data_IF_978593206692
#
_entry.id   IF_978593206692
#
_cell.length_a   1.000
_cell.length_b   1.000
_cell.length_c   1.000
_cell.angle_alpha   90.00
_cell.angle_beta   90.00
_cell.angle_gamma   90.00
#
_symmetry.space_group_name_H-M   'P 1'
#
loop_
_entity.id
_entity.type
_entity.pdbx_description
1 polymer ?
#
# COMPACT_ATOMS: atom_id res chain seq x y z
N UNK A 1 -12.47 -2.54 -9.58
CA UNK A 1 -12.76 -1.31 -9.11
C UNK A 1 -13.17 0.07 -10.16
N UNK A 2 -14.28 0.54 -10.19
CA UNK A 2 -13.97 1.54 -11.42
C UNK A 2 -13.55 3.02 -10.61
N UNK A 3 -13.00 3.71 -11.83
CA UNK A 3 -12.41 5.20 -11.44
C UNK A 3 -13.60 6.01 -11.29
N UNK A 4 -14.24 6.72 -10.08
CA UNK A 4 -15.21 7.33 -10.05
C UNK A 4 -14.51 8.77 -9.49
N UNK A 5 -15.48 10.20 -9.21
CA UNK A 5 -15.03 11.30 -9.09
C UNK A 5 -14.95 11.20 -7.69
N UNK A 6 -16.15 10.25 -6.86
CA UNK A 6 -15.89 10.06 -5.30
C UNK A 6 -14.09 9.41 -4.86
N UNK A 7 -14.24 8.38 -5.75
CA UNK A 7 -12.75 7.64 -5.33
C UNK A 7 -11.75 8.61 -5.21
N UNK A 8 -11.44 9.22 -6.55
CA UNK A 8 -10.31 10.42 -6.55
C UNK A 8 -10.71 11.33 -5.48
N UNK A 9 -11.66 11.62 -5.07
CA UNK A 9 -11.85 12.99 -4.08
C UNK A 9 -11.09 12.03 -2.53
N UNK A 10 -11.52 10.50 -2.24
CA UNK A 10 -11.00 10.14 -1.23
C UNK A 10 -9.80 9.79 -1.26
N UNK A 11 -8.67 9.47 -2.15
CA UNK A 11 -7.72 9.75 -2.70
C UNK A 11 -7.00 10.71 -2.02
N UNK A 12 -7.46 12.06 -3.04
CA UNK A 12 -6.79 13.32 -2.73
C UNK A 12 -6.80 14.10 -1.29
N UNK A 13 -7.95 13.40 -0.50
CA UNK A 13 -8.48 13.70 0.85
C UNK A 13 -7.45 12.99 1.90
N UNK A 14 -7.04 11.80 1.31
CA UNK A 14 -5.74 10.75 2.47
C UNK A 14 -4.23 11.57 1.92
N UNK A 15 -4.48 12.69 1.01
CA UNK A 15 -3.13 13.23 1.14
C UNK A 15 -3.37 14.38 1.76
N UNK A 16 -4.00 14.94 1.82
CA UNK A 16 -4.39 15.91 2.71
C UNK A 16 -4.78 15.71 4.43
N UNK A 17 -5.15 14.12 4.33
CA UNK A 17 -5.63 14.15 5.90
C UNK A 17 -7.14 14.71 6.15
N UNK A 18 -7.41 15.06 5.02
CA UNK A 18 -8.67 15.92 5.58
C UNK A 18 -10.06 14.95 4.86
N UNK A 19 -11.28 15.30 4.97
CA UNK A 19 -12.81 14.72 4.68
C UNK A 19 -12.69 14.83 2.84
N UNK A 20 -13.03 14.10 2.08
CA UNK A 20 -13.34 14.20 0.80
C UNK A 20 -14.25 15.41 0.35
N UNK A 21 -15.09 16.03 1.37
CA UNK A 21 -15.81 17.28 0.87
C UNK A 21 -14.90 18.21 0.94
N UNK A 22 -13.71 18.47 1.86
CA UNK A 22 -12.72 19.65 1.90
C UNK A 22 -11.82 19.31 1.02
N UNK A 23 -11.79 19.03 -0.38
CA UNK A 23 -10.91 18.83 -1.01
C UNK A 23 -11.42 19.70 -2.03
N UNK A 24 -10.02 20.62 -2.58
CA UNK A 24 -10.58 21.63 -3.46
C UNK A 24 -10.83 20.66 -5.19
N UNK A 25 -10.95 21.74 -5.77
CA UNK A 25 -11.37 21.35 -7.32
C UNK A 25 -10.01 21.12 -7.84
N UNK A 26 -9.29 21.93 -7.87
CA UNK A 26 -7.93 22.84 -8.27
C UNK A 26 -7.07 21.54 -7.62
N UNK A 27 -6.46 20.94 -8.71
CA UNK A 27 -4.85 20.05 -8.31
C UNK A 27 -3.49 20.84 -8.45
N UNK A 28 -2.86 20.69 -7.14
CA UNK A 28 -1.58 21.28 -7.58
C UNK A 28 -0.63 20.38 -8.45
N UNK A 29 0.32 20.45 -8.35
CA UNK A 29 1.12 19.71 -9.40
C UNK A 29 1.45 17.77 -8.40
N UNK A 30 2.15 18.89 -7.27
CA UNK A 30 2.26 17.69 -5.96
C UNK A 30 1.31 16.56 -5.73
N UNK A 31 0.00 17.41 -5.52
CA UNK A 31 -1.56 16.14 -5.30
C UNK A 31 -1.53 15.50 -6.71
N UNK A 32 -1.06 15.84 -7.66
CA UNK A 32 -1.41 15.16 -8.85
C UNK A 32 -0.45 13.98 -9.23
N UNK A 33 0.72 14.31 -8.85
CA UNK A 33 2.55 13.24 -8.75
C UNK A 33 2.01 12.15 -7.44
N UNK A 34 1.23 12.50 -6.49
CA UNK A 34 1.03 11.90 -5.29
C UNK A 34 -0.23 10.63 -6.06
N UNK A 35 -1.61 11.53 -6.48
CA UNK A 35 -2.55 10.53 -6.83
C UNK A 35 -1.84 9.60 -7.51
N UNK A 36 -1.06 10.00 -8.76
CA UNK A 36 -0.92 9.36 -9.99
C UNK A 36 0.26 7.88 -9.15
N UNK A 37 0.74 8.05 -8.12
CA UNK A 37 1.13 6.68 -7.45
C UNK A 37 0.51 6.10 -6.76
N UNK A 38 -0.60 6.83 -6.38
CA UNK A 38 -1.56 6.39 -5.46
C UNK A 38 -2.76 5.26 -6.44
N UNK A 39 -3.13 5.83 -7.67
CA UNK A 39 -3.62 5.13 -8.62
C UNK A 39 -3.39 3.96 -9.70
N UNK A 40 -1.77 3.83 -9.24
CA UNK A 40 -1.28 2.66 -10.15
C UNK A 40 -1.16 1.70 -9.42
N UNK A 41 -0.85 2.12 -7.82
CA UNK A 41 -0.74 0.95 -6.30
C UNK A 41 -2.13 0.44 -5.94
N UNK A 42 -2.92 1.51 -6.36
CA UNK A 42 -4.37 0.73 -6.19
C UNK A 42 -5.22 0.27 -7.20
N UNK A 43 -4.98 0.43 -8.52
CA UNK A 43 -5.82 -0.52 -9.47
C UNK A 43 -4.83 -1.24 -10.08
N UNK A 44 -3.20 -0.98 -9.58
CA UNK A 44 -2.24 -2.33 -10.44
C UNK A 44 -1.76 -2.06 -11.82
N UNK A 45 -1.95 -0.61 -12.53
CA UNK A 45 -1.73 -0.21 -13.73
C UNK A 45 -0.27 1.07 -13.70
N UNK A 46 0.78 0.82 -14.44
CA UNK A 46 1.64 1.93 -14.82
C UNK A 46 1.20 3.20 -15.31
N UNK A 47 1.33 4.23 -14.89
CA UNK A 47 0.85 5.52 -15.90
C UNK A 47 1.97 6.53 -16.42
N UNK A 48 2.14 6.48 -17.33
CA UNK A 48 3.14 7.75 -17.69
C UNK A 48 2.43 9.32 -17.19
N UNK A 49 3.72 10.05 -16.59
CA UNK A 49 3.26 10.62 -16.22
C UNK A 49 3.48 12.24 -17.33
N UNK A 50 4.16 11.54 -18.67
CA UNK A 50 4.30 12.66 -19.67
C UNK A 50 3.45 12.23 -20.54
N UNK A 51 2.43 11.63 -20.55
CA UNK A 51 1.25 11.55 -21.37
C UNK A 51 0.49 12.53 -21.06
N UNK A 52 -0.28 13.14 -22.74
CA UNK A 52 -0.42 14.31 -22.95
C UNK A 52 -2.34 14.18 -21.65
N UNK A 53 -2.45 13.44 -22.10
CA UNK A 53 -4.05 13.08 -20.94
C UNK A 53 -3.74 13.86 -19.74
N UNK A 54 -2.59 13.71 -18.95
CA UNK A 54 -1.76 13.36 -17.25
C UNK A 54 -1.49 14.84 -17.58
N UNK A 55 -0.70 15.35 -18.54
CA UNK A 55 -0.05 16.84 -18.54
C UNK A 55 -0.94 18.19 -18.22
N UNK A 56 -2.24 17.69 -18.96
CA UNK A 56 -2.99 18.95 -18.67
C UNK A 56 -4.28 18.79 -17.48
N UNK A 57 -3.88 17.75 -16.43
CA UNK A 57 -4.24 17.76 -15.42
C UNK A 57 -4.66 18.84 -14.37
N UNK A 58 -5.23 19.82 -13.86
CA UNK A 58 -5.02 20.66 -12.83
C UNK A 58 -6.57 20.51 -12.15
N UNK A 59 -7.55 19.73 -12.17
CA UNK A 59 -8.40 19.70 -11.84
C UNK A 59 -8.91 18.48 -11.56
N UNK A 60 -9.83 17.96 -10.27
CA UNK A 60 -10.03 16.55 -10.21
C UNK A 60 -11.11 16.05 -11.35
N UNK A 61 -11.96 16.79 -12.00
CA UNK A 61 -12.98 17.09 -13.11
C UNK A 61 -11.68 16.05 -14.55
N UNK A 62 -10.96 17.05 -14.71
CA UNK A 62 -9.77 16.21 -15.51
C UNK A 62 -8.59 14.74 -15.37
N UNK A 63 -8.86 14.82 -13.76
CA UNK A 63 -7.70 13.74 -13.56
C UNK A 63 -8.98 12.16 -13.56
N UNK A 64 -10.33 12.14 -12.99
CA UNK A 64 -11.61 11.74 -13.12
C UNK A 64 -11.28 11.13 -14.62
N UNK A 65 -11.46 12.19 -15.91
CA UNK A 65 -11.12 11.88 -17.13
C UNK A 65 -9.94 11.05 -18.09
N UNK A 66 -8.72 11.27 -17.28
CA UNK A 66 -7.45 10.77 -17.70
C UNK A 66 -7.43 9.46 -17.12
N UNK A 67 -7.65 9.12 -15.78
CA UNK A 67 -7.71 8.10 -14.98
C UNK A 67 -8.76 6.97 -15.78
N UNK A 68 -9.87 7.51 -15.86
CA UNK A 68 -10.88 6.54 -16.87
C UNK A 68 -10.34 6.47 -18.53
N UNK A 69 -9.49 6.98 -18.79
CA UNK A 69 -9.12 6.83 -19.97
C UNK A 69 -7.75 5.74 -20.11
N UNK A 70 -7.09 5.54 -19.19
CA UNK A 70 -5.57 4.96 -19.26
C UNK A 70 -5.92 3.98 -17.92
N UNK A 71 -6.99 3.88 -16.82
CA UNK A 71 -7.03 2.16 -16.28
C UNK A 71 -7.98 1.67 -17.11
N UNK A 72 -7.18 0.69 -17.42
CA UNK A 72 -8.55 -0.36 -18.42
C UNK A 72 -9.55 -1.24 -17.36
N UNK A 73 -11.07 -1.51 -17.94
CA UNK A 73 -11.81 -2.23 -16.95
C UNK A 73 -10.97 -3.77 -16.55
N UNK A 74 -11.36 -3.67 -15.32
CA UNK A 74 -10.71 -5.41 -14.58
C UNK A 74 -10.98 -6.65 -15.15
N UNK A 75 -12.15 -6.45 -15.97
CA UNK A 75 -12.90 -7.60 -16.74
C UNK A 75 -11.85 -7.83 -17.94
N UNK A 76 -10.79 -7.21 -18.35
CA UNK A 76 -9.92 -7.29 -20.01
C UNK A 76 -8.61 -7.49 -19.18
N UNK A 77 -8.37 -7.77 -18.06
CA UNK A 77 -7.38 -8.00 -16.79
C UNK A 77 -7.30 -9.28 -16.25
N UNK A 78 -7.82 -9.96 -16.96
CA UNK A 78 -7.26 -11.94 -16.92
C UNK A 78 -5.62 -12.02 -16.46
N UNK A 79 -6.00 -12.73 -15.45
CA UNK A 79 -3.90 -12.98 -15.16
C UNK A 79 -3.62 -13.43 -16.63
N UNK A 80 -2.53 -13.38 -17.05
CA UNK A 80 -2.05 -13.94 -17.92
C UNK A 80 -0.91 -15.14 -17.09
N UNK A 81 -1.91 -15.75 -16.34
CA UNK A 81 -1.57 -17.01 -16.16
C UNK A 81 -0.94 -17.79 -17.19
N UNK A 82 0.05 -18.08 -17.86
CA UNK A 82 0.41 -19.32 -18.67
C UNK A 82 -0.51 -20.40 -18.42
N UNK A 83 -1.53 -20.67 -19.21
CA UNK A 83 -2.03 -21.96 -18.89
C UNK A 83 -0.54 -23.56 -18.38
N UNK A 84 -0.54 -23.55 -17.05
CA UNK A 84 -0.07 -24.44 -16.78
C UNK A 84 -0.19 -25.70 -17.26
N UNK A 85 0.35 -26.21 -18.67
CA UNK A 85 -0.02 -27.22 -19.23
C UNK A 85 0.83 -28.20 -18.48
N UNK A 86 -0.01 -28.60 -17.98
CA UNK A 86 -0.11 -30.35 -18.08
C UNK A 86 -1.07 -31.11 -16.78
N UNK A 87 -1.97 -31.57 -16.84
CA UNK A 87 -2.58 -32.97 -16.12
C UNK A 87 -1.42 -34.15 -16.74
N UNK A 88 -1.01 -34.41 -15.50
CA UNK A 88 -0.68 -35.95 -15.19
C UNK A 88 -0.38 -36.19 -13.61
N UNK A 89 -1.11 -37.09 -13.93
CA UNK A 89 -0.97 -38.18 -12.73
C UNK A 89 -1.43 -38.52 -11.54
N UNK A 90 -2.05 -39.49 -11.00
CA UNK A 90 -2.91 -39.69 -9.57
C UNK A 90 -1.43 -40.48 -8.74
N UNK A 91 -1.53 -40.16 -7.85
CA UNK A 91 -1.45 -40.52 -6.51
C UNK A 91 -0.27 -41.09 -6.21
N UNK A 92 0.95 -40.98 -6.32
CA UNK A 92 1.93 -41.90 -5.45
C UNK A 92 2.54 -41.14 -3.53
N UNK A 93 2.13 -41.48 -2.42
CA UNK A 93 2.68 -41.21 -1.95
C UNK A 93 3.84 -41.90 -1.56
N UNK A 94 5.30 -40.80 -1.02
CA UNK A 94 6.17 -41.77 0.05
C UNK A 94 6.16 -40.90 1.36
N UNK A 95 6.08 -41.55 2.07
CA UNK A 95 6.69 -41.68 3.78
C UNK A 95 6.82 -40.15 4.59
N UNK A 96 5.90 -40.36 5.49
CA UNK A 96 5.95 -39.96 6.89
C UNK A 96 7.48 -40.90 7.00
N UNK A 97 8.30 -40.13 7.24
CA UNK A 97 9.86 -40.25 8.38
C UNK A 97 10.71 -39.33 8.36
N UNK A 98 10.68 -38.51 9.65
CA UNK A 98 11.88 -38.99 10.61
C UNK A 98 12.17 -37.40 11.06
N UNK A 99 11.98 -37.07 12.55
CA UNK A 99 12.67 -36.79 13.51
C UNK A 99 13.83 -35.99 13.63
N UNK A 100 13.43 -34.72 13.62
CA UNK A 100 14.10 -33.47 14.19
C UNK A 100 13.61 -33.26 15.85
N UNK A 101 14.48 -34.28 16.47
CA UNK A 101 14.65 -33.73 18.20
C UNK A 101 13.80 -33.07 19.02
N UNK A 102 12.84 -33.67 19.86
CA UNK A 102 13.39 -33.06 21.34
C UNK A 102 14.25 -32.17 21.68
N UNK A 103 13.84 -30.54 22.30
CA UNK A 103 14.27 -29.65 22.96
C UNK A 103 13.71 -29.22 23.65
N UNK A 104 12.87 -29.53 24.95
CA UNK A 104 12.30 -28.89 25.47
C UNK A 104 12.94 -28.16 26.77
N UNK A 105 13.22 -27.07 26.79
CA UNK A 105 13.24 -25.83 27.80
C UNK A 105 13.17 -25.76 29.19
N UNK A 106 13.17 -26.17 30.19
CA UNK A 106 12.47 -26.02 31.24
C UNK A 106 12.31 -24.78 32.14
N UNK A 107 11.09 -24.19 32.15
CA UNK A 107 10.90 -23.54 32.89
C UNK A 107 11.72 -21.76 33.24
N UNK A 108 10.61 -21.00 31.88
CA UNK A 108 10.91 -19.48 31.95
C UNK A 108 9.71 -18.92 33.91
N UNK A 109 10.30 -17.99 34.96
CA UNK A 109 9.59 -17.82 35.93
C UNK A 109 9.18 -16.91 35.57
N UNK A 110 7.86 -16.60 36.10
CA UNK A 110 7.54 -14.97 36.03
C UNK A 110 8.36 -13.98 36.60
N UNK A 111 8.97 -13.11 36.54
CA UNK A 111 9.57 -12.35 37.27
C UNK A 111 11.12 -11.94 36.98
N UNK A 112 11.24 -11.59 35.46
CA UNK A 112 12.50 -10.55 35.54
C UNK A 112 12.46 -9.15 34.96
N UNK A 113 12.65 -8.32 35.57
CA UNK A 113 12.97 -7.02 35.05
C UNK A 113 14.21 -7.23 34.08
N UNK A 114 13.83 -6.28 32.64
CA UNK A 114 15.01 -6.06 32.18
C UNK A 114 15.29 -4.50 32.14
N UNK A 115 15.78 -4.48 32.67
CA UNK A 115 16.78 -3.49 33.06
C UNK A 115 17.98 -3.55 32.06
N UNK A 116 17.78 -3.13 31.08
CA UNK A 116 18.75 -2.51 30.16
C UNK A 116 19.34 -1.10 29.77
N UNK A 117 19.53 -0.51 30.72
CA UNK A 117 21.03 -0.25 29.78
C UNK A 117 20.74 1.36 28.62
N UNK A 118 19.68 2.56 28.85
CA UNK A 118 19.46 3.34 28.17
C UNK A 118 19.40 4.59 29.50
N UNK A 119 20.59 5.33 29.76
CA UNK A 119 20.30 6.26 30.83
C UNK A 119 20.20 7.53 30.16
N UNK A 120 19.21 7.99 30.99
CA UNK A 120 18.50 9.41 30.47
C UNK A 120 19.81 10.49 31.29
N UNK A 121 20.33 11.61 30.40
CA UNK A 121 20.77 12.37 31.34
C UNK A 121 20.01 13.16 31.80
N UNK A 122 20.49 13.01 33.48
CA UNK A 122 19.95 13.76 34.58
C UNK A 122 20.41 15.15 34.41
N UNK A 123 20.20 16.50 33.93
CA UNK A 123 20.81 17.32 34.82
C UNK A 123 19.83 18.88 33.87
N UNK A 124 18.92 20.20 34.54
CA UNK A 124 18.75 20.26 35.55
C UNK A 124 17.52 21.10 35.59
N UNK A 125 16.80 21.89 36.57
CA UNK A 125 15.64 23.14 36.30
C UNK A 125 16.55 24.39 36.57
N UNK A 126 16.65 25.05 35.91
CA UNK A 126 16.98 26.36 36.42
C UNK A 126 15.69 27.45 36.37
N UNK A 127 15.23 27.79 37.49
CA UNK A 127 14.25 28.65 37.83
C UNK A 127 14.96 30.15 37.95
N UNK A 128 14.32 31.33 37.32
CA UNK A 128 13.93 32.66 37.66
C UNK A 128 15.08 33.51 37.99
N UNK A 129 15.15 34.47 36.99
CA UNK A 129 15.90 36.07 37.75
C UNK A 129 14.70 37.04 36.58
#
# INVERSE_FOLDING_TARGET
>A
MTVTREAVLEMLAAFGERAPQQVDEEIGSLELTWLLSEAEQRYGVELDPESPELATVHTVGQAVAALQTLVPPQAALAPSRPPASAPAAPSDSPSSSSTRALGVPPGRRPGEPLLDGQRLPDAAPVADV
#
